data_IF_876619560230
#
_entry.id   IF_876619560230
#
_cell.length_a   1.000
_cell.length_b   1.000
_cell.length_c   1.000
_cell.angle_alpha   90.00
_cell.angle_beta   90.00
_cell.angle_gamma   90.00
#
_symmetry.space_group_name_H-M   'P 1'
#
loop_
_entity.id
_entity.type
_entity.pdbx_description
1 polymer ?
#
# COMPACT_ATOMS: atom_id res chain seq x y z
N UNK A 1 10.38 8.32 -23.85
CA UNK A 1 10.94 8.75 -22.52
C UNK A 1 11.33 7.34 -21.49
N UNK A 2 12.48 7.19 -21.01
CA UNK A 2 13.35 6.04 -20.41
C UNK A 2 12.78 6.60 -18.60
N UNK A 3 11.38 6.09 -17.98
CA UNK A 3 11.65 6.69 -16.18
C UNK A 3 12.52 5.75 -15.73
N UNK A 4 13.05 7.05 -15.25
CA UNK A 4 14.14 5.85 -14.41
C UNK A 4 13.34 5.50 -12.96
N UNK A 5 14.02 4.32 -12.09
CA UNK A 5 13.16 3.64 -11.25
C UNK A 5 13.54 4.71 -10.14
N UNK A 6 12.51 4.63 -9.07
CA UNK A 6 12.49 5.22 -8.02
C UNK A 6 14.01 4.49 -7.23
N UNK A 7 14.80 5.10 -6.59
CA UNK A 7 16.09 4.63 -5.95
C UNK A 7 15.15 4.71 -4.26
N UNK A 8 15.85 3.38 -3.70
CA UNK A 8 14.92 3.28 -2.35
C UNK A 8 15.98 3.84 -1.30
N UNK A 9 16.01 5.78 -0.80
CA UNK A 9 16.86 6.04 0.38
C UNK A 9 16.22 5.80 1.16
N UNK A 10 17.21 5.69 2.60
CA UNK A 10 16.85 6.23 3.71
C UNK A 10 16.57 8.04 4.34
N UNK A 11 15.28 8.21 4.91
CA UNK A 11 15.25 9.71 5.03
C UNK A 11 14.65 9.57 6.56
N UNK A 12 14.82 10.79 6.96
CA UNK A 12 14.22 11.52 8.37
C UNK A 12 12.66 11.30 8.13
N UNK A 13 12.14 10.44 9.09
CA UNK A 13 10.81 10.70 8.67
C UNK A 13 10.16 11.76 10.49
N UNK A 14 9.46 12.82 9.96
CA UNK A 14 8.58 13.75 11.08
C UNK A 14 7.51 13.37 11.16
N UNK A 15 6.86 12.69 11.66
CA UNK A 15 5.39 12.33 12.11
C UNK A 15 4.71 13.05 11.95
N UNK A 16 3.44 13.00 11.55
CA UNK A 16 2.22 14.50 11.66
C UNK A 16 1.85 14.63 13.03
N UNK A 17 1.93 13.59 13.84
CA UNK A 17 1.70 14.19 15.70
C UNK A 17 2.65 15.15 15.92
N UNK A 18 4.04 15.34 15.71
CA UNK A 18 5.06 16.28 15.90
C UNK A 18 5.15 17.03 15.07
N UNK A 19 4.74 16.93 13.76
CA UNK A 19 4.13 18.16 13.05
C UNK A 19 3.55 19.07 13.79
N UNK A 20 2.37 18.18 13.76
CA UNK A 20 0.99 18.90 14.36
C UNK A 20 0.79 19.46 15.90
N UNK A 21 1.79 19.07 16.50
CA UNK A 21 2.20 19.41 17.96
C UNK A 21 2.59 20.68 17.98
N UNK A 22 4.05 20.79 17.48
CA UNK A 22 4.57 22.16 16.99
C UNK A 22 3.87 22.87 16.27
N UNK A 23 3.42 23.15 15.45
CA UNK A 23 2.19 23.93 15.04
C UNK A 23 1.48 24.43 16.07
N UNK A 24 0.65 23.80 16.58
CA UNK A 24 -0.09 24.65 17.45
C UNK A 24 0.34 25.03 19.20
N UNK A 25 1.77 24.44 19.10
CA UNK A 25 2.43 25.18 20.44
C UNK A 25 3.19 26.78 19.99
N UNK A 26 3.19 26.76 18.75
CA UNK A 26 3.57 28.21 17.94
C UNK A 26 2.71 29.62 18.03
N UNK A 27 2.93 30.33 19.44
CA UNK A 27 2.17 31.37 19.54
C UNK A 27 2.56 32.43 18.26
N UNK A 28 3.19 32.45 17.09
CA UNK A 28 3.19 32.98 16.30
C UNK A 28 2.60 32.75 14.99
N UNK A 29 2.10 33.88 13.98
CA UNK A 29 1.20 34.08 12.84
C UNK A 29 2.14 33.71 11.59
N UNK A 30 3.36 33.45 11.90
CA UNK A 30 3.94 32.59 10.71
C UNK A 30 5.10 31.72 11.10
N UNK A 31 5.47 30.73 10.30
CA UNK A 31 6.07 29.36 10.18
C UNK A 31 7.13 28.93 9.20
N UNK A 32 8.20 28.95 9.80
CA UNK A 32 9.16 28.47 8.58
C UNK A 32 9.40 26.41 8.98
N UNK A 33 9.07 25.80 7.46
CA UNK A 33 9.28 24.31 7.58
C UNK A 33 10.76 24.01 7.04
N UNK A 34 11.28 23.19 7.57
CA UNK A 34 12.65 22.85 7.02
C UNK A 34 12.33 21.83 6.08
N UNK A 35 13.26 21.64 5.32
CA UNK A 35 12.72 20.44 4.10
C UNK A 35 12.02 18.78 4.49
N UNK A 36 12.84 18.32 5.84
CA UNK A 36 12.29 17.02 6.47
C UNK A 36 10.54 17.57 6.46
N UNK A 37 10.17 18.16 6.95
CA UNK A 37 8.73 18.57 7.65
C UNK A 37 7.66 18.66 6.43
N UNK A 38 8.82 19.35 5.49
CA UNK A 38 7.87 20.06 3.85
C UNK A 38 7.65 18.50 3.23
N UNK A 39 8.90 17.78 3.18
CA UNK A 39 8.30 16.94 2.77
C UNK A 39 7.45 15.34 3.48
N UNK A 40 7.29 15.94 4.85
CA UNK A 40 6.29 14.84 5.33
C UNK A 40 5.01 15.23 5.26
N UNK A 41 4.71 16.64 5.56
CA UNK A 41 3.51 17.10 4.90
C UNK A 41 2.51 16.76 3.77
N UNK A 42 4.24 17.13 2.27
CA UNK A 42 3.38 16.67 1.41
C UNK A 42 3.15 15.43 1.27
N UNK A 43 4.06 14.44 1.54
CA UNK A 43 3.88 12.90 1.37
C UNK A 43 2.14 12.54 2.05
N UNK A 44 1.92 12.93 2.95
CA UNK A 44 0.47 13.01 3.92
C UNK A 44 -0.54 13.39 2.92
N UNK A 45 -0.65 14.93 2.23
CA UNK A 45 -1.62 15.17 1.35
C UNK A 45 -1.83 14.19 0.10
N UNK A 46 -0.19 14.02 -0.43
CA UNK A 46 -0.33 13.05 -1.52
C UNK A 46 -0.89 11.72 -1.07
N UNK A 47 -1.07 11.25 -0.01
CA UNK A 47 -1.91 10.48 0.24
C UNK A 47 -3.69 10.21 0.49
N UNK A 48 -3.64 11.55 0.89
CA UNK A 48 -5.43 11.83 0.66
C UNK A 48 -5.96 12.04 -0.45
N UNK A 49 -4.80 12.73 -0.99
CA UNK A 49 -5.50 13.16 -2.57
C UNK A 49 -5.39 12.08 -3.22
N UNK A 50 -4.30 10.97 -3.15
CA UNK A 50 -4.19 9.55 -4.10
C UNK A 50 -5.38 8.91 -3.74
N UNK A 51 -6.17 8.41 -2.81
CA UNK A 51 -7.48 8.03 -2.36
C UNK A 51 -8.49 8.23 -2.35
N UNK A 52 -8.85 10.25 -2.81
CA UNK A 52 -9.81 11.03 -2.63
C UNK A 52 -11.04 10.00 -3.20
N UNK A 53 -11.82 9.70 -2.52
CA UNK A 53 -12.85 8.95 -3.03
C UNK A 53 -14.05 9.62 -3.51
N UNK A 54 -15.38 9.75 -3.92
CA UNK A 54 -16.52 10.52 -4.09
C UNK A 54 -17.09 10.40 -3.11
N UNK A 55 -17.34 9.60 -1.98
CA UNK A 55 -17.89 9.47 -0.70
C UNK A 55 -17.29 9.82 0.45
N UNK A 56 -17.66 10.94 1.48
CA UNK A 56 -17.58 12.34 1.74
C UNK A 56 -16.87 11.75 3.39
N UNK A 57 -18.30 10.62 4.17
CA UNK A 57 -17.42 9.94 5.24
C UNK A 57 -17.18 9.02 5.20
N UNK A 58 -16.29 8.42 4.20
CA UNK A 58 -15.72 7.55 4.16
C UNK A 58 -14.03 8.23 3.93
N UNK A 59 -14.44 9.22 3.41
CA UNK A 59 -13.07 10.23 3.16
C UNK A 59 -12.38 10.84 4.81
N UNK A 60 -13.40 11.04 5.12
CA UNK A 60 -13.13 11.64 6.51
C UNK A 60 -12.50 11.04 7.63
N UNK A 61 -12.88 9.21 7.66
CA UNK A 61 -12.35 8.33 8.33
C UNK A 61 -11.03 7.67 7.90
N UNK A 62 -10.87 8.18 6.75
CA UNK A 62 -9.66 7.82 5.68
C UNK A 62 -8.84 8.76 6.19
N UNK A 63 -8.84 10.01 6.13
CA UNK A 63 -8.10 10.79 6.64
C UNK A 63 -7.48 10.74 8.38
N UNK A 64 -8.37 10.17 8.93
CA UNK A 64 -8.39 10.07 10.34
C UNK A 64 -6.82 8.99 10.47
N UNK A 65 -7.31 7.85 9.45
CA UNK A 65 -6.16 6.64 9.29
C UNK A 65 -5.13 7.42 9.24
N UNK A 66 -4.70 7.56 7.89
CA UNK A 66 -3.93 9.01 7.34
C UNK A 66 -3.07 9.62 8.57
N UNK A 67 -3.82 10.37 8.97
CA UNK A 67 -3.44 11.41 10.78
C UNK A 67 -2.65 10.43 11.43
N UNK A 68 -3.68 9.24 11.64
CA UNK A 68 -3.23 8.43 12.77
C UNK A 68 -1.66 7.86 12.83
N UNK A 69 -0.99 7.30 11.48
CA UNK A 69 0.21 7.08 11.08
C UNK A 69 0.25 5.65 11.74
N UNK A 70 -0.97 4.85 12.57
CA UNK A 70 -1.18 3.29 12.93
C UNK A 70 -1.52 2.42 12.10
N UNK A 71 -1.91 2.43 10.66
CA UNK A 71 -2.20 1.37 9.95
C UNK A 71 -1.18 1.32 8.96
N UNK A 72 -0.26 0.16 8.97
CA UNK A 72 0.59 -0.24 7.80
C UNK A 72 0.45 -0.12 6.58
N UNK A 73 -0.95 -0.45 5.97
CA UNK A 73 -1.21 -0.46 4.82
C UNK A 73 -1.57 1.01 3.95
N UNK A 74 -1.98 1.95 4.80
CA UNK A 74 -1.95 3.41 5.42
C UNK A 74 -0.52 3.60 4.75
N UNK A 75 -0.17 3.87 5.69
CA UNK A 75 1.79 4.35 5.36
C UNK A 75 2.61 3.91 4.32
N UNK A 76 2.33 3.03 3.45
CA UNK A 76 3.00 2.76 2.11
C UNK A 76 2.64 3.91 1.22
N UNK A 77 1.21 4.28 1.22
CA UNK A 77 1.12 6.05 0.33
C UNK A 77 1.83 6.83 0.96
N UNK A 78 2.20 6.97 2.00
CA UNK A 78 3.04 8.36 2.67
C UNK A 78 3.96 7.88 2.03
N UNK A 79 4.72 6.60 2.38
CA UNK A 79 5.79 6.21 2.24
C UNK A 79 6.69 6.38 0.66
N UNK A 80 5.88 6.37 -0.07
CA UNK A 80 5.78 5.95 -1.48
C UNK A 80 5.69 7.11 -1.65
N UNK A 81 4.62 8.60 -1.51
CA UNK A 81 4.91 9.86 -1.77
C UNK A 81 6.52 10.12 -0.89
N UNK A 82 6.59 9.86 -0.09
CA UNK A 82 8.53 10.36 0.18
C UNK A 82 9.34 9.89 -0.46
N UNK A 83 9.21 8.72 -1.35
CA UNK A 83 10.27 8.44 -2.22
C UNK A 83 10.59 8.80 -3.44
N UNK A 84 8.94 9.33 -4.08
CA UNK A 84 8.72 10.06 -5.28
C UNK A 84 9.40 11.57 -4.72
N UNK A 85 9.10 12.25 -3.71
CA UNK A 85 9.96 13.46 -3.20
C UNK A 85 11.66 13.28 -3.69
N UNK A 86 12.09 12.40 -2.73
CA UNK A 86 13.32 12.23 -2.35
C UNK A 86 14.20 11.72 -3.98
N UNK A 87 13.10 11.35 -5.09
CA UNK A 87 13.87 11.36 -6.31
C UNK A 87 13.72 12.33 -7.48
N UNK A 88 13.24 13.22 -7.27
CA UNK A 88 12.98 14.41 -8.07
C UNK A 88 14.16 15.13 -8.32
N UNK A 89 13.87 15.52 -9.64
CA UNK A 89 15.05 16.24 -10.51
C UNK A 89 14.55 17.09 -11.06
N UNK A 90 15.80 17.95 -11.14
CA UNK A 90 15.99 19.71 -12.14
C UNK A 90 15.05 20.10 -11.45
N UNK A 91 13.55 20.97 -12.63
CA UNK A 91 12.94 21.60 -11.98
C UNK A 91 11.49 21.61 -11.02
N UNK A 92 11.43 20.59 -10.85
CA UNK A 92 10.74 19.89 -9.53
C UNK A 92 10.94 19.81 -8.16
N UNK A 93 12.31 19.93 -8.33
CA UNK A 93 13.16 19.66 -6.95
C UNK A 93 13.28 20.74 -6.75
N UNK A 94 13.91 21.87 -7.75
CA UNK A 94 13.80 23.14 -7.43
C UNK A 94 12.67 23.54 -7.00
N UNK A 95 11.96 23.60 -7.39
CA UNK A 95 10.09 23.93 -6.95
C UNK A 95 9.81 23.55 -5.23
N UNK A 96 10.43 22.20 -4.96
CA UNK A 96 10.14 21.56 -3.35
C UNK A 96 11.29 22.53 -2.80
N UNK A 97 12.57 22.67 -3.06
CA UNK A 97 13.64 23.24 -2.15
C UNK A 97 12.76 25.04 -2.06
N UNK A 98 12.39 25.47 -2.92
CA UNK A 98 11.31 26.50 -2.68
C UNK A 98 10.15 26.90 -1.53
N UNK A 99 10.17 25.71 -1.32
CA UNK A 99 9.10 26.07 -0.38
C UNK A 99 9.54 26.39 1.10
N UNK A 100 10.72 26.00 1.32
CA UNK A 100 11.58 25.96 2.83
C UNK A 100 11.73 27.33 2.75
N UNK A 101 11.65 28.51 2.09
CA UNK A 101 11.96 29.85 2.24
C UNK A 101 10.92 30.46 2.57
N UNK A 102 9.71 29.52 2.53
CA UNK A 102 8.39 30.42 2.75
C UNK A 102 8.07 30.70 3.73
N UNK A 103 7.20 31.24 4.17
CA UNK A 103 6.58 31.22 5.84
C UNK A 103 5.25 31.26 5.67
N UNK A 104 4.43 30.27 6.47
CA UNK A 104 3.52 29.99 6.51
C UNK A 104 2.63 30.12 7.74
N UNK A 105 1.49 30.02 7.43
CA UNK A 105 0.40 29.97 8.76
C UNK A 105 -0.01 28.51 8.95
N UNK A 106 0.53 28.56 10.53
CA UNK A 106 0.51 27.34 11.21
C UNK A 106 -1.01 26.37 10.69
N UNK A 107 -2.49 27.32 10.84
CA UNK A 107 -3.50 26.88 10.87
C UNK A 107 -3.23 26.38 9.30
N UNK A 108 -3.03 26.94 8.44
CA UNK A 108 -3.15 26.60 6.72
C UNK A 108 -2.04 26.08 6.09
N UNK A 109 -1.55 25.38 6.96
CA UNK A 109 -0.06 24.56 5.94
C UNK A 109 -0.33 23.44 5.24
N UNK A 110 -1.58 22.91 5.78
CA UNK A 110 -2.22 21.60 4.91
C UNK A 110 -3.01 21.64 4.03
N UNK A 111 -3.23 23.06 3.80
CA UNK A 111 -4.51 23.37 2.66
C UNK A 111 -4.18 24.75 1.55
N UNK A 112 -2.51 24.69 1.89
CA UNK A 112 -2.19 25.35 0.97
C UNK A 112 -1.58 25.53 -0.37
N UNK A 113 -2.05 26.07 -1.05
CA UNK A 113 -2.59 26.14 -3.00
C UNK A 113 -1.54 25.54 -3.33
N UNK A 114 -0.53 26.16 -3.18
CA UNK A 114 1.13 26.00 -4.04
C UNK A 114 1.62 24.55 -3.54
N UNK A 115 1.42 24.33 -2.57
CA UNK A 115 1.57 22.54 -2.45
C UNK A 115 0.79 21.57 -2.84
N UNK A 116 -0.64 21.99 -2.69
CA UNK A 116 -1.26 21.08 -3.61
C UNK A 116 -1.64 21.19 -5.20
N UNK A 117 -0.75 22.32 -5.55
CA UNK A 117 -0.46 22.44 -7.03
C UNK A 117 0.51 21.42 -7.54
N UNK A 118 1.48 21.48 -6.17
CA UNK A 118 2.80 20.81 -6.53
C UNK A 118 2.89 19.44 -6.88
N UNK A 119 1.73 18.81 -5.81
CA UNK A 119 1.52 17.39 -5.60
C UNK A 119 1.02 16.97 -6.58
N UNK A 120 -0.57 17.60 -7.28
CA UNK A 120 -0.94 17.49 -8.74
C UNK A 120 -0.20 16.98 -9.82
N UNK A 121 0.51 18.30 -9.96
CA UNK A 121 1.59 18.23 -10.85
C UNK A 121 3.00 17.64 -10.87
N UNK A 122 3.89 17.10 -9.90
CA UNK A 122 4.88 16.75 -9.82
C UNK A 122 4.82 15.14 -9.35
N UNK A 123 3.44 15.03 -8.36
CA UNK A 123 3.59 13.43 -8.18
C UNK A 123 2.31 12.82 -8.67
N UNK A 124 0.87 13.13 -8.63
CA UNK A 124 -0.01 12.48 -9.15
C UNK A 124 -0.41 12.06 -10.58
N UNK A 125 0.15 13.45 -11.40
CA UNK A 125 0.09 13.04 -12.95
C UNK A 125 1.31 12.23 -13.76
N UNK A 126 1.95 11.93 -12.60
CA UNK A 126 2.93 10.45 -12.74
C UNK A 126 2.46 9.19 -12.13
N UNK A 127 1.83 9.15 -11.68
CA UNK A 127 1.21 8.02 -10.70
C UNK A 127 0.58 6.71 -12.56
N UNK A 128 -0.07 6.91 -13.47
CA UNK A 128 -0.01 6.08 -14.29
C UNK A 128 1.11 5.29 -14.50
N UNK A 129 2.35 6.19 -14.56
CA UNK A 129 3.43 6.04 -15.14
C UNK A 129 4.36 5.07 -14.27
N UNK A 130 3.97 5.22 -12.72
CA UNK A 130 4.85 4.48 -11.86
C UNK A 130 3.85 3.80 -11.01
N UNK A 131 2.61 3.42 -11.69
CA UNK A 131 1.62 2.74 -10.82
C UNK A 131 2.29 0.79 -10.63
N UNK A 132 2.97 0.98 -11.39
CA UNK A 132 3.71 -0.47 -11.00
C UNK A 132 4.79 -0.61 -9.80
N UNK A 133 5.43 0.52 -9.53
CA UNK A 133 6.37 0.69 -8.40
C UNK A 133 5.16 1.16 -7.15
N UNK A 134 4.43 1.63 -7.46
CA UNK A 134 3.68 1.83 -5.94
C UNK A 134 2.88 0.35 -5.57
N UNK A 135 2.26 -0.52 -6.49
CA UNK A 135 1.73 -1.85 -6.46
C UNK A 135 2.90 -2.40 -6.14
N UNK A 136 4.31 -2.51 -6.81
CA UNK A 136 5.18 -3.50 -5.79
C UNK A 136 5.29 -3.28 -4.17
N UNK A 137 5.52 -2.00 -4.42
CA UNK A 137 5.71 -1.79 -2.10
C UNK A 137 4.46 -2.16 -2.16
N UNK A 138 2.95 -1.97 -2.15
CA UNK A 138 2.00 -1.82 -1.76
C UNK A 138 1.96 -3.32 -1.14
N UNK A 139 2.30 -4.46 -2.34
CA UNK A 139 1.89 -5.61 -2.63
C UNK A 139 3.03 -6.41 -0.86
N UNK A 140 4.16 -5.78 -1.13
CA UNK A 140 5.18 -6.20 -0.04
C UNK A 140 4.65 -5.85 1.61
N UNK A 141 3.95 -4.52 1.63
CA UNK A 141 3.76 -4.61 2.52
C UNK A 141 2.35 -4.62 2.99
N UNK A 142 1.31 -4.57 2.19
CA UNK A 142 0.02 -5.44 2.56
C UNK A 142 0.07 -6.90 2.77
N UNK A 143 1.18 -7.95 2.14
CA UNK A 143 1.08 -9.40 2.36
C UNK A 143 1.61 -9.25 3.85
N UNK A 144 2.66 -8.56 4.41
CA UNK A 144 3.25 -8.40 5.83
C UNK A 144 2.23 -8.33 6.82
N UNK A 145 1.19 -7.64 6.49
CA UNK A 145 0.09 -6.91 7.30
C UNK A 145 -0.81 -8.24 7.60
N UNK A 146 -1.20 -8.85 6.18
CA UNK A 146 -2.46 -10.12 6.44
C UNK A 146 -2.08 -11.74 6.28
N UNK A 147 -0.82 -11.26 6.22
CA UNK A 147 -0.51 -12.86 6.26
C UNK A 147 0.46 -13.37 7.62
N UNK A 148 0.22 -14.41 8.45
CA UNK A 148 0.40 -14.77 9.68
C UNK A 148 1.88 -15.61 9.82
N UNK A 149 3.08 -14.42 9.19
CA UNK A 149 4.00 -15.70 9.40
C UNK A 149 4.21 -17.00 9.91
N UNK A 150 3.78 -17.08 11.81
CA UNK A 150 4.27 -18.16 11.87
C UNK A 150 3.23 -18.92 11.23
N UNK A 151 1.69 -19.05 10.60
CA UNK A 151 0.80 -19.79 9.98
C UNK A 151 2.00 -20.20 8.92
N UNK A 152 2.22 -19.04 7.96
CA UNK A 152 3.02 -19.66 7.20
C UNK A 152 4.01 -20.71 6.98
N UNK A 153 4.99 -20.21 8.00
CA UNK A 153 5.73 -21.09 8.62
C UNK A 153 5.86 -22.50 8.73
N UNK A 154 4.69 -22.98 9.53
CA UNK A 154 3.94 -23.98 9.76
C UNK A 154 3.23 -25.17 8.36
N UNK A 155 2.48 -24.40 7.85
CA UNK A 155 2.09 -24.58 6.98
C UNK A 155 2.67 -24.60 5.54
N UNK A 156 3.37 -23.71 5.64
CA UNK A 156 4.14 -23.09 4.14
C UNK A 156 4.90 -24.49 2.90
N UNK A 157 5.52 -24.98 3.84
CA UNK A 157 6.60 -26.30 3.14
C UNK A 157 5.72 -27.27 2.50
N UNK A 158 4.47 -28.34 3.38
CA UNK A 158 3.29 -28.70 2.64
C UNK A 158 2.76 -28.13 1.19
N UNK A 159 2.33 -26.34 1.42
CA UNK A 159 1.58 -25.54 0.60
C UNK A 159 2.19 -25.74 -0.47
N UNK A 160 3.21 -25.22 -0.72
CA UNK A 160 4.70 -24.87 -1.40
C UNK A 160 4.86 -26.27 -1.99
N UNK A 161 5.19 -27.61 -1.35
CA UNK A 161 5.46 -28.89 -2.41
C UNK A 161 3.91 -29.57 -3.02
N UNK A 162 3.12 -29.17 -2.44
CA UNK A 162 1.60 -29.36 -3.55
C UNK A 162 1.69 -28.33 -4.73
N UNK A 163 1.92 -26.97 -4.60
CA UNK A 163 1.77 -26.11 -5.50
C UNK A 163 2.65 -25.92 -6.43
N UNK A 164 3.73 -26.95 -6.65
CA UNK A 164 4.94 -27.47 -7.29
C UNK A 164 4.49 -28.69 -8.64
N UNK A 165 3.30 -28.95 -7.74
CA UNK A 165 3.11 -30.24 -8.65
C UNK A 165 1.73 -30.02 -9.38
N UNK A 166 1.02 -28.44 -9.40
CA UNK A 166 -0.04 -28.22 -9.60
C UNK A 166 0.52 -27.42 -11.47
N UNK A 167 0.04 -27.67 -12.51
CA UNK A 167 0.44 -27.19 -13.68
C UNK A 167 -0.45 -25.15 -13.28
N UNK A 168 -1.09 -25.09 -12.81
CA UNK A 168 -1.20 -23.19 -12.29
C UNK A 168 -1.66 -23.31 -10.97
N UNK A 169 -0.30 -23.07 -10.49
CA UNK A 169 -0.42 -23.01 -9.20
C UNK A 169 -1.14 -21.61 -8.51
N UNK A 170 -1.27 -20.26 -9.22
CA UNK A 170 -2.63 -19.41 -9.32
C UNK A 170 -3.89 -19.78 -9.39
N UNK A 171 -4.35 -20.46 -10.01
CA UNK A 171 -5.78 -20.94 -9.97
C UNK A 171 -5.83 -21.58 -8.78
N UNK A 172 -4.93 -22.81 -8.25
CA UNK A 172 -5.07 -23.36 -7.19
C UNK A 172 -5.15 -22.52 -5.81
N UNK A 173 -4.24 -21.78 -5.67
CA UNK A 173 -4.62 -20.54 -4.70
C UNK A 173 -5.36 -19.64 -4.54
N UNK A 174 -6.02 -19.65 -5.68
CA UNK A 174 -7.52 -18.81 -6.03
C UNK A 174 -8.81 -19.71 -5.15
N UNK A 175 -8.57 -21.23 -5.97
CA UNK A 175 -9.84 -22.41 -5.51
C UNK A 175 -9.58 -21.92 -3.99
N UNK A 176 -8.47 -22.29 -3.24
CA UNK A 176 -8.17 -22.94 -1.77
C UNK A 176 -8.67 -21.05 -0.78
N UNK A 177 -8.65 -19.96 -1.80
CA UNK A 177 -9.16 -18.17 -1.06
C UNK A 177 -10.67 -18.69 -1.13
N UNK A 178 -11.38 -19.20 -2.09
CA UNK A 178 -12.65 -19.35 -2.36
C UNK A 178 -13.54 -20.39 -1.67
N UNK A 179 -12.58 -21.31 -1.27
CA UNK A 179 -13.31 -22.18 -0.33
C UNK A 179 -13.12 -21.75 0.74
N UNK A 180 -12.52 -21.14 1.16
CA UNK A 180 -12.27 -20.31 2.32
C UNK A 180 -13.06 -19.02 2.90
N UNK A 181 -13.32 -19.04 1.86
CA UNK A 181 -14.54 -17.11 2.16
C UNK A 181 -15.38 -17.43 2.19
N UNK A 182 -15.64 -17.36 4.00
CA UNK A 182 -17.22 -17.35 4.28
C UNK A 182 -17.50 -16.09 4.22
N UNK A 183 -17.50 -15.49 3.66
CA UNK A 183 -17.39 -14.02 3.75
C UNK A 183 -17.70 -13.26 2.11
N UNK A 184 -17.83 -14.08 1.30
CA UNK A 184 -18.17 -13.93 0.09
C UNK A 184 -17.65 -12.21 -0.34
N UNK A 185 -15.83 -11.95 -0.76
CA UNK A 185 -15.37 -10.82 -1.02
C UNK A 185 -15.55 -10.25 -2.66
N UNK A 186 -15.16 -9.20 -2.74
CA UNK A 186 -15.05 -8.81 -3.86
C UNK A 186 -13.91 -9.37 -5.10
N UNK A 187 -14.21 -10.04 -6.30
CA UNK A 187 -12.54 -10.27 -6.71
C UNK A 187 -11.65 -9.37 -6.72
N UNK A 188 -11.66 -8.19 -6.30
CA UNK A 188 -10.70 -7.58 -6.17
C UNK A 188 -9.81 -7.90 -5.09
N UNK A 189 -10.42 -8.02 -4.25
CA UNK A 189 -9.93 -8.06 -2.25
C UNK A 189 -9.25 -9.87 -2.34
N UNK A 190 -9.93 -10.61 -3.26
CA UNK A 190 -9.56 -11.74 -3.54
C UNK A 190 -8.42 -12.35 -4.90
N UNK A 191 -8.35 -11.20 -5.35
CA UNK A 191 -7.12 -11.05 -6.20
C UNK A 191 -6.23 -10.58 -5.20
N UNK A 192 -6.14 -9.56 -4.25
CA UNK A 192 -4.97 -9.10 -4.05
C UNK A 192 -4.39 -10.13 -2.54
N UNK A 193 -5.55 -10.69 -2.12
CA UNK A 193 -4.94 -12.42 -1.20
C UNK A 193 -4.22 -13.13 -2.08
N UNK A 194 -4.43 -13.90 -3.19
CA UNK A 194 -4.06 -14.38 -3.71
C UNK A 194 -2.60 -13.95 -4.40
N UNK A 195 -2.27 -12.42 -5.04
CA UNK A 195 -1.18 -12.44 -5.57
C UNK A 195 -0.18 -12.45 -3.89
N UNK A 196 -0.86 -12.06 -3.00
CA UNK A 196 0.12 -11.90 -1.86
C UNK A 196 0.81 -13.30 -1.29
N UNK A 197 -0.31 -14.88 -1.37
CA UNK A 197 0.09 -15.76 -1.21
C UNK A 197 0.81 -16.33 -2.14
N UNK A 198 0.94 -16.00 -3.48
CA UNK A 198 1.54 -16.39 -4.94
C UNK A 198 2.95 -15.98 -4.30
N UNK A 199 3.02 -14.45 -3.84
CA UNK A 199 4.49 -13.79 -3.73
C UNK A 199 5.42 -14.94 -2.84
N UNK A 200 4.35 -14.92 -1.47
CA UNK A 200 5.28 -15.93 -0.15
C UNK A 200 5.25 -17.70 -0.66
N UNK A 201 4.04 -17.74 -1.47
CA UNK A 201 4.03 -19.61 -1.45
C UNK A 201 4.99 -20.37 -2.83
N UNK A 202 5.44 -19.15 -3.93
CA UNK A 202 5.87 -19.61 -4.76
C UNK A 202 7.25 -18.86 -5.23
N UNK A 203 7.35 -17.99 -4.63
CA UNK A 203 8.50 -17.26 -5.21
C UNK A 203 8.35 -16.81 -6.12
N UNK A 204 7.58 -16.63 -6.69
CA UNK A 204 6.98 -15.69 -8.10
C UNK A 204 6.57 -14.25 -7.71
N UNK A 205 7.35 -13.21 -7.68
CA UNK A 205 7.08 -12.05 -8.05
C UNK A 205 5.58 -11.53 -9.19
N UNK A 206 5.17 -10.71 -8.35
CA UNK A 206 4.23 -10.16 -9.99
C UNK A 206 4.84 -9.65 -10.87
N UNK A 207 4.34 -9.21 -12.28
CA UNK A 207 4.89 -8.48 -12.75
C UNK A 207 4.18 -7.01 -13.26
N UNK A 208 4.38 -6.02 -13.40
CA UNK A 208 4.31 -5.13 -14.05
C UNK A 208 2.89 -4.56 -13.86
N UNK A 209 2.05 -5.21 -14.79
CA UNK A 209 0.86 -5.09 -15.06
C UNK A 209 -0.11 -5.75 -13.98
N UNK A 210 0.07 -6.61 -12.68
CA UNK A 210 -0.16 -7.29 -12.13
C UNK A 210 0.27 -6.31 -10.95
N UNK A 211 1.08 -5.57 -11.09
CA UNK A 211 1.20 -4.62 -9.81
C UNK A 211 0.49 -3.18 -10.13
N UNK A 212 0.09 -2.59 -11.51
CA UNK A 212 -0.61 -1.80 -11.92
C UNK A 212 -2.34 -1.73 -11.55
N UNK A 213 -2.43 -3.20 -11.64
CA UNK A 213 -3.82 -3.71 -11.28
C UNK A 213 -3.61 -3.25 -9.50
N UNK A 214 -3.22 -4.00 -8.88
CA UNK A 214 -2.83 -3.92 -7.26
C UNK A 214 -2.67 -1.96 -6.81
N UNK A 215 -2.87 -1.20 -7.94
CA UNK A 215 -2.26 0.43 -8.17
C UNK A 215 -3.76 0.48 -7.47
N UNK A 216 -4.91 0.23 -8.55
CA UNK A 216 -5.82 0.50 -8.16
C UNK A 216 -6.86 0.17 -7.55
N UNK A 217 -6.79 -1.08 -7.32
CA UNK A 217 -7.65 -1.58 -6.18
C UNK A 217 -7.14 -1.22 -4.99
N UNK A 218 -6.05 -0.89 -4.61
CA UNK A 218 -5.11 0.03 -3.31
C UNK A 218 -5.69 1.28 -3.53
N UNK A 219 -5.96 1.82 -4.27
CA UNK A 219 -5.95 3.21 -4.77
C UNK A 219 -7.86 3.87 -4.44
N UNK A 220 -8.66 2.37 -5.23
CA UNK A 220 -10.05 2.62 -4.66
C UNK A 220 -10.73 1.96 -3.44
N UNK A 221 -9.89 1.24 -2.58
CA UNK A 221 -10.50 0.32 -1.79
C UNK A 221 -9.59 0.51 -0.40
N UNK A 222 -9.21 1.61 -0.27
CA UNK A 222 -7.86 1.39 0.82
C UNK A 222 -8.55 1.91 2.09
N UNK A 223 -9.74 2.38 2.14
CA UNK A 223 -10.76 1.94 3.35
C UNK A 223 -11.15 0.69 3.82
N UNK A 224 -11.62 -0.16 2.94
CA UNK A 224 -12.12 -1.41 3.05
C UNK A 224 -10.91 -2.28 3.42
N UNK A 225 -9.48 -1.82 2.96
CA UNK A 225 -8.80 -3.04 2.99
C UNK A 225 -8.07 -2.68 4.13
N UNK A 226 -8.21 -1.48 5.14
CA UNK A 226 -7.76 -1.14 6.43
C UNK A 226 -8.59 -2.04 7.27
N UNK A 227 -10.34 -1.97 7.36
CA UNK A 227 -10.97 -2.26 8.16
C UNK A 227 -10.92 -3.48 8.39
N UNK A 228 -10.97 -4.10 6.76
CA UNK A 228 -11.53 -5.90 6.92
C UNK A 228 -10.18 -7.11 7.33
N UNK A 229 -9.07 -6.01 7.60
CA UNK A 229 -7.49 -6.91 7.84
C UNK A 229 -7.56 -7.96 8.48
N UNK A 230 -8.49 -7.93 9.50
CA UNK A 230 -8.39 -8.98 10.61
C UNK A 230 -9.30 -9.98 9.72
N UNK A 231 -10.07 -9.76 8.52
CA UNK A 231 -11.27 -11.05 8.46
C UNK A 231 -10.17 -11.70 6.85
N UNK A 232 -9.34 -10.85 6.29
CA UNK A 232 -8.40 -11.55 5.33
C UNK A 232 -7.34 -12.56 6.35
N UNK A 233 -6.91 -12.18 6.97
CA UNK A 233 -5.87 -12.74 8.48
C UNK A 233 -6.76 -13.93 8.61
N UNK A 234 -8.20 -14.38 9.07
CA UNK A 234 -8.87 -15.29 8.91
C UNK A 234 -9.04 -16.51 7.80
N UNK A 235 -9.17 -15.58 6.94
CA UNK A 235 -8.97 -16.34 5.59
C UNK A 235 -8.38 -16.92 5.28
N UNK A 236 -6.94 -16.13 4.93
CA UNK A 236 -5.55 -16.58 4.73
C UNK A 236 -5.65 -17.82 6.04
N UNK A 237 -5.28 -17.71 7.04
CA UNK A 237 -4.96 -19.13 7.83
C UNK A 237 -6.23 -20.12 7.54
N UNK A 238 -7.53 -19.85 7.52
CA UNK A 238 -8.18 -20.91 7.29
C UNK A 238 -7.56 -21.71 5.60
N UNK A 239 -7.46 -20.86 4.19
CA UNK A 239 -7.27 -21.39 3.67
C UNK A 239 -5.95 -21.99 4.12
N UNK A 240 -4.90 -21.72 4.42
CA UNK A 240 -3.32 -22.64 4.77
C UNK A 240 -4.35 -24.39 5.41
N UNK A 241 -5.02 -24.21 6.81
CA UNK A 241 -5.91 -25.39 6.37
C UNK A 241 -6.06 -26.14 5.84
N UNK A 242 -7.02 -25.69 4.64
CA UNK A 242 -7.12 -26.62 3.63
C UNK A 242 -6.58 -27.95 2.92
N UNK A 243 -7.16 -28.57 2.61
CA UNK A 243 -6.09 -29.81 1.73
C UNK A 243 -6.43 -29.08 0.22
N UNK A 244 -4.39 -28.74 0.07
CA UNK A 244 -4.35 -28.18 -0.91
C UNK A 244 -3.46 -29.15 -1.93
N UNK A 245 -3.24 -30.61 -1.57
CA UNK A 245 -3.75 -32.01 -2.44
C UNK A 245 -4.84 -32.26 -2.99
N UNK A 246 -4.32 -32.51 -4.52
CA UNK A 246 -5.73 -33.48 -4.81
C UNK A 246 -4.98 -34.48 -4.49
N UNK A 247 -5.84 -35.42 -3.75
CA UNK A 247 -5.75 -36.75 -3.83
C UNK A 247 -6.48 -37.36 -4.84
N UNK A 248 -5.71 -37.60 -6.48
CA UNK A 248 -6.21 -38.30 -7.49
C UNK A 248 -6.49 -39.46 -6.64
N UNK A 249 -7.55 -39.83 -5.95
CA UNK A 249 -7.93 -41.11 -5.86
C UNK A 249 -7.04 -42.33 -6.27
N UNK A 250 -6.39 -42.91 -5.34
CA UNK A 250 -5.27 -44.64 -5.42
C UNK A 250 -6.83 -45.03 -5.71
N UNK A 251 -6.80 -45.37 -6.95
CA UNK A 251 -8.03 -46.85 -7.70
C UNK A 251 -7.65 -47.58 -6.58
N UNK A 252 -8.73 -47.49 -6.32
CA UNK A 252 -9.04 -49.03 -5.23
C UNK A 252 -8.92 -50.61 -6.08
N UNK A 253 -8.21 -50.72 -5.58
CA UNK A 253 -7.81 -52.51 -6.30
C UNK A 253 -9.39 -52.78 -6.97
N UNK A 254 -9.53 -53.06 -8.52
CA UNK A 254 -10.20 -53.32 -8.82
C UNK A 254 -10.41 -54.79 -8.51
N UNK A 255 -11.79 -55.69 -7.85
CA UNK A 255 -11.99 -56.45 -7.09
C UNK A 255 -13.21 -56.78 -7.66
#
# INVERSE_FOLDING_TARGET
>A
MQIKLLESKDYNRVSYYEISTRLKEQNSTSIRLNLDELKSIISLIFSSQFHSLEDREKWDELNDFIASEKFEIMNTTRDFGRQMLENLDGFKKDWLESFAEKKYDPNYVFNHPEIHEFISVAMLDYMPIRSFEYGELFMKNYSKVIIDEKELNFYGAKIQNALKKEEDPMEKIAQQIIKADDYNFPLSEQFLIGLSLKDRLTNSKGNKMEYGLVTNVAREKMHKLIINQNVYKKIINKSFTLRWNNNRGMGGPKL
#
